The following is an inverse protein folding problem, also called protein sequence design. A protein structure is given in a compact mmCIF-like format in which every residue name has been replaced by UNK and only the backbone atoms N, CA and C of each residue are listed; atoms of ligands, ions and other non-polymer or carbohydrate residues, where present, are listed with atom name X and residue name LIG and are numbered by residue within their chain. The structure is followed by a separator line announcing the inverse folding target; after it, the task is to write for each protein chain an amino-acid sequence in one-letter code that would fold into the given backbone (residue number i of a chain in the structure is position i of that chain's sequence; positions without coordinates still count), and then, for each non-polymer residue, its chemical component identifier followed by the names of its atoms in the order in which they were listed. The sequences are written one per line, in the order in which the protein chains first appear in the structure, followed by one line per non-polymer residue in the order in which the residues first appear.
data_IF_852631170495
#
_entry.id   IF_852631170495
#
_cell.length_a   1.000
_cell.length_b   1.000
_cell.length_c   1.000
_cell.angle_alpha   90.00
_cell.angle_beta   90.00
_cell.angle_gamma   90.00
#
_symmetry.space_group_name_H-M   'P 1'
#
loop_
_entity.id
_entity.type
_entity.pdbx_description
1 polymer ?
#
# COMPACT_ATOMS: atom_id res chain seq x y z
N UNK A 1 20.30 -7.86 -4.85
CA UNK A 1 20.20 -7.97 -3.63
C UNK A 1 19.20 -7.40 -3.82
N UNK A 2 18.07 -8.51 -2.68
CA UNK A 2 17.00 -8.06 -2.81
C UNK A 2 16.16 -7.22 -1.26
N UNK A 3 17.48 -7.31 -0.57
CA UNK A 3 17.01 -7.16 0.78
C UNK A 3 16.96 -5.05 0.78
N UNK A 4 17.72 -4.75 0.60
CA UNK A 4 17.38 -2.70 0.42
C UNK A 4 16.28 -1.90 -0.32
N UNK A 5 15.65 -3.05 -1.73
CA UNK A 5 14.62 -3.10 -1.95
C UNK A 5 13.38 -3.18 -1.11
N UNK A 6 13.73 -4.58 -0.24
CA UNK A 6 12.30 -4.67 0.92
C UNK A 6 12.35 -3.78 1.80
N UNK A 7 13.75 -3.29 2.52
CA UNK A 7 13.71 -2.56 3.26
C UNK A 7 13.37 -0.94 2.93
N UNK A 8 13.49 -0.67 1.73
CA UNK A 8 13.10 0.63 1.25
C UNK A 8 12.08 0.73 0.82
N UNK A 9 10.76 -0.23 0.61
CA UNK A 9 9.69 -1.21 0.53
C UNK A 9 9.00 -1.00 1.89
N UNK A 10 9.26 -1.52 2.96
CA UNK A 10 9.08 -1.43 4.34
C UNK A 10 8.73 -0.01 4.68
N UNK A 11 10.38 1.27 4.47
CA UNK A 11 9.89 2.35 4.94
C UNK A 11 9.33 3.11 4.17
N UNK A 12 9.03 2.82 2.57
CA UNK A 12 7.84 3.41 2.78
C UNK A 12 6.40 3.47 2.71
N UNK A 13 5.84 1.94 2.89
CA UNK A 13 4.88 2.31 3.66
C UNK A 13 4.75 2.47 5.17
N UNK A 14 5.76 3.19 5.95
CA UNK A 14 5.74 3.02 7.10
C UNK A 14 5.19 4.69 6.90
N UNK A 15 6.60 5.37 5.81
CA UNK A 15 6.21 6.63 5.58
C UNK A 15 4.67 7.16 5.19
N UNK A 16 4.41 5.93 4.37
CA UNK A 16 2.69 6.17 4.26
C UNK A 16 1.76 6.00 5.21
N UNK A 17 1.73 5.14 6.17
CA UNK A 17 1.31 5.30 7.51
C UNK A 17 1.44 6.89 8.45
N UNK A 18 2.36 7.28 8.05
CA UNK A 18 2.67 9.03 8.71
C UNK A 18 1.81 9.72 8.11
N UNK A 19 1.30 9.28 6.89
CA UNK A 19 0.40 10.41 6.34
C UNK A 19 -0.94 10.02 7.04
N UNK A 20 -1.68 9.39 7.55
CA UNK A 20 -3.21 9.18 8.53
C UNK A 20 -2.45 9.74 9.81
N UNK A 21 -3.62 10.06 10.33
CA UNK A 21 -3.94 10.30 11.62
C UNK A 21 -2.87 9.39 12.86
N UNK A 22 -2.30 10.08 13.69
CA UNK A 22 -2.54 11.51 14.11
C UNK A 22 -1.31 12.50 13.44
N UNK A 23 -0.35 11.82 12.50
CA UNK A 23 0.70 12.50 11.80
C UNK A 23 0.24 13.36 10.62
N UNK A 24 -0.73 12.94 10.04
CA UNK A 24 -1.06 14.04 8.94
C UNK A 24 -0.53 14.58 8.06
N UNK A 25 0.84 14.06 7.91
CA UNK A 25 1.91 14.36 6.95
C UNK A 25 1.84 13.79 5.29
N UNK A 26 1.01 14.81 4.73
CA UNK A 26 0.05 14.16 3.54
C UNK A 26 1.07 13.98 2.44
N UNK A 27 2.04 14.59 2.06
CA UNK A 27 3.51 14.71 1.05
C UNK A 27 3.75 13.03 1.30
N UNK A 28 3.68 12.21 2.69
CA UNK A 28 4.42 11.17 2.36
C UNK A 28 3.33 10.02 1.15
N UNK A 29 2.01 10.79 1.49
CA UNK A 29 1.55 9.45 0.79
C UNK A 29 1.93 9.70 -0.48
N UNK A 30 2.40 10.69 -1.19
CA UNK A 30 2.51 10.68 -2.83
C UNK A 30 3.61 10.00 -2.80
N UNK A 31 4.98 10.54 -1.67
CA UNK A 31 6.21 9.53 -1.68
C UNK A 31 5.92 8.21 -1.90
N UNK A 32 5.37 7.91 -1.07
CA UNK A 32 5.26 6.26 -0.45
C UNK A 32 4.75 5.10 -1.86
N UNK A 33 4.06 6.30 -2.91
CA UNK A 33 2.85 5.61 -3.77
C UNK A 33 4.11 5.89 -4.87
N UNK A 34 4.58 7.37 -5.32
CA UNK A 34 5.48 7.32 -6.21
C UNK A 34 7.19 5.92 -5.79
N UNK A 35 7.37 5.82 -4.51
CA UNK A 35 8.22 5.19 -4.29
C UNK A 35 7.74 3.36 -4.74
N UNK A 36 6.76 2.68 -4.40
CA UNK A 36 6.18 1.91 -4.80
C UNK A 36 6.16 1.49 -6.03
N UNK A 37 5.79 2.21 -6.96
CA UNK A 37 5.98 2.22 -8.26
C UNK A 37 7.69 1.85 -8.76
N UNK A 38 8.23 3.41 -8.53
CA UNK A 38 9.31 3.23 -8.67
C UNK A 38 10.28 1.36 -8.73
N UNK A 39 9.85 1.14 -6.91
CA UNK A 39 10.57 -0.01 -6.49
C UNK A 39 10.03 -1.50 -7.53
N UNK A 40 8.52 -0.82 -7.87
CA UNK A 40 8.42 -2.49 -9.16
C UNK A 40 8.48 -2.13 -10.26
N UNK A 41 9.40 -1.61 -11.22
CA UNK A 41 9.49 -1.08 -12.29
C UNK A 41 10.61 -1.82 -12.98
N UNK A 42 10.01 -2.14 -13.70
CA UNK A 42 10.76 -3.22 -14.74
C UNK A 42 11.04 -4.83 -14.16
N UNK A 43 10.24 -4.96 -12.98
CA UNK A 43 10.42 -6.24 -12.17
C UNK A 43 9.45 -7.25 -12.73
N UNK A 44 9.88 -8.49 -12.36
CA UNK A 44 8.82 -9.32 -12.58
C UNK A 44 7.50 -9.95 -11.65
N UNK A 45 6.65 -10.29 -12.21
CA UNK A 45 5.26 -10.27 -11.10
C UNK A 45 5.46 -10.69 -9.07
N UNK A 46 6.44 -11.66 -9.72
CA UNK A 46 7.16 -12.23 -7.89
C UNK A 46 7.60 -11.19 -6.98
N UNK A 47 8.60 -10.65 -7.96
CA UNK A 47 8.96 -9.63 -6.97
C UNK A 47 8.33 -8.32 -6.94
N UNK A 48 7.60 -8.41 -7.44
CA UNK A 48 6.40 -6.82 -7.58
C UNK A 48 5.72 -7.36 -6.60
N UNK A 49 5.18 -8.71 -6.49
CA UNK A 49 4.18 -9.04 -5.31
C UNK A 49 5.03 -9.08 -4.08
N UNK A 50 6.39 -9.63 -3.59
CA UNK A 50 7.24 -9.26 -3.03
C UNK A 50 6.97 -7.82 -2.02
N UNK A 51 7.27 -6.96 -3.08
CA UNK A 51 7.25 -5.69 -2.84
C UNK A 51 6.40 -4.85 -2.25
N UNK A 52 5.12 -5.21 -3.14
CA UNK A 52 4.30 -4.71 -1.92
C UNK A 52 3.86 -5.13 -1.25
N UNK A 53 3.82 -6.62 -0.90
CA UNK A 53 3.57 -7.14 0.15
C UNK A 53 4.61 -6.69 1.47
N UNK A 54 6.00 -6.31 1.29
CA UNK A 54 6.95 -5.50 2.16
C UNK A 54 6.36 -4.26 2.88
N UNK A 55 5.91 -3.78 1.59
CA UNK A 55 5.37 -2.00 1.84
C UNK A 55 4.09 -2.08 2.40
N UNK A 56 3.09 -2.86 2.35
CA UNK A 56 1.68 -2.99 2.95
C UNK A 56 1.48 -3.68 4.26
N UNK A 57 2.70 -4.82 4.37
CA UNK A 57 2.59 -5.35 6.02
C UNK A 57 2.61 -4.42 7.35
N UNK A 58 3.82 -3.54 6.95
CA UNK A 58 4.22 -2.12 8.06
C UNK A 58 2.93 -1.38 7.80
N UNK A 59 2.45 -0.75 6.80
CA UNK A 59 1.83 0.18 7.05
C UNK A 59 0.47 0.18 7.58
N UNK A 60 0.34 -1.84 7.27
CA UNK A 60 -1.93 -1.41 7.74
C UNK A 60 -1.36 -2.15 9.46
N UNK A 61 0.09 -2.45 9.83
CA UNK A 61 0.09 -3.03 10.55
C UNK A 61 0.14 -1.51 11.66
N UNK A 62 0.44 -0.53 11.52
CA UNK A 62 1.22 0.57 12.23
C UNK A 62 -0.55 1.29 12.16
N UNK A 63 -1.22 1.23 11.02
CA UNK A 63 -2.42 1.54 10.89
C UNK A 63 -3.53 0.93 11.83
N UNK A 64 -3.43 0.10 11.65
CA UNK A 64 -4.37 -1.18 12.37
C UNK A 64 -4.24 -1.28 13.94
N UNK A 65 -3.11 -0.88 13.97
CA UNK A 65 -2.40 -1.03 15.55
C UNK A 65 -3.65 -0.87 16.57
N UNK A 66 -4.83 0.17 16.48
CA UNK A 66 -5.75 0.18 17.53
C UNK A 66 -6.53 -0.77 17.74
N UNK A 67 -6.76 -1.90 16.50
CA UNK A 67 -7.64 -3.05 16.88
C UNK A 67 -7.09 -3.58 17.97
N UNK A 68 -5.94 -3.62 18.74
CA UNK A 68 -5.55 -4.28 19.71
C UNK A 68 -6.07 -4.42 20.91
N UNK A 69 -7.10 -3.69 20.78
CA UNK A 69 -8.15 -3.99 22.01
C UNK A 69 -9.24 -4.92 21.90
N UNK A 70 -9.24 -5.09 20.48
CA UNK A 70 -9.95 -6.28 20.55
C UNK A 70 -9.43 -7.84 20.14
N UNK A 71 -7.78 -7.64 20.10
CA UNK A 71 -7.04 -9.08 19.82
C UNK A 71 -5.68 -8.16 18.89
N UNK A 72 -4.66 -9.00 19.31
CA UNK A 72 -4.00 -9.04 18.64
C UNK A 72 -3.60 -9.77 17.43
N UNK A 73 -4.37 -10.94 17.20
CA UNK A 73 -4.65 -11.97 16.32
C UNK A 73 -5.56 -11.28 15.32
N UNK A 74 -6.45 -10.09 15.59
CA UNK A 74 -6.82 -9.79 14.89
C UNK A 74 -6.18 -8.48 13.84
N UNK A 75 -5.40 -7.55 14.66
CA UNK A 75 -4.09 -6.86 14.51
C UNK A 75 -3.28 -7.25 13.20
N UNK A 76 -2.72 -8.55 13.58
CA UNK A 76 -2.19 -9.55 12.92
C UNK A 76 -2.54 -10.04 11.15
N UNK A 77 -4.42 -10.41 11.34
CA UNK A 77 -4.36 -11.18 10.66
C UNK A 77 -5.16 -10.21 9.74
N UNK A 78 -5.59 -9.13 10.00
CA UNK A 78 -6.29 -8.23 9.09
C UNK A 78 -4.91 -7.79 8.40
N UNK A 79 -3.79 -7.15 9.07
CA UNK A 79 -2.80 -6.62 8.12
C UNK A 79 -2.24 -7.43 7.34
N UNK A 80 -2.01 -8.76 7.33
CA UNK A 80 -1.82 -9.75 6.70
C UNK A 80 -2.50 -9.82 5.27
N UNK A 81 -3.86 -9.90 5.50
CA UNK A 81 -4.98 -10.08 4.55
C UNK A 81 -5.11 -8.89 3.83
N UNK A 82 -4.71 -7.32 4.36
CA UNK A 82 -4.87 -6.40 3.45
C UNK A 82 -3.95 -6.20 2.94
N UNK A 83 -2.20 -6.63 3.76
CA UNK A 83 -0.94 -6.04 2.48
C UNK A 83 -0.88 -7.41 1.41
N UNK A 84 -2.14 -8.62 1.76
CA UNK A 84 -2.19 -9.17 0.34
C UNK A 84 -2.60 -8.73 -1.46
N UNK A 85 -3.47 -7.77 -0.83
CA UNK A 85 -4.22 -6.86 -2.04
C UNK A 85 -3.17 -5.77 -2.63
N UNK A 86 -1.89 -5.18 -1.53
CA UNK A 86 -0.86 -4.40 -1.91
C UNK A 86 0.42 -5.31 -2.72
N UNK A 87 0.18 -6.19 -2.38
CA UNK A 87 0.63 -7.90 -3.13
C UNK A 87 0.15 -7.75 -4.33
N UNK A 88 -1.27 -8.18 -4.61
CA UNK A 88 -1.33 -7.91 -5.89
C UNK A 88 -1.20 -6.62 -6.50
N UNK A 89 -1.14 -5.77 -6.51
CA UNK A 89 -0.66 -4.65 -7.02
C UNK A 89 0.45 -4.64 -7.28
N UNK A 90 1.71 -4.88 -5.88
CA UNK A 90 2.96 -4.81 -6.70
C UNK A 90 3.49 -5.45 -7.87
N UNK A 91 2.25 -7.00 -8.11
CA UNK A 91 2.07 -7.35 -9.20
C UNK A 91 2.30 -6.68 -10.66
N UNK A 92 0.98 -6.71 -9.78
CA UNK A 92 0.37 -5.53 -11.42
C UNK A 92 1.22 -4.24 -11.97
N UNK A 93 1.66 -3.75 -10.70
CA UNK A 93 2.39 -2.19 -11.25
C UNK A 93 4.05 -3.28 -11.86
N UNK A 94 4.35 -4.70 -11.61
CA UNK A 94 5.44 -4.80 -12.52
C UNK A 94 5.24 -4.99 -13.62
N UNK A 95 4.32 -5.42 -13.80
CA UNK A 95 3.69 -6.23 -14.79
C UNK A 95 3.20 -4.96 -15.85
N UNK A 96 3.04 -3.95 -15.35
CA UNK A 96 2.45 -2.84 -16.32
C UNK A 96 3.80 -1.67 -16.84
N UNK A 97 4.58 -1.58 -15.75
CA UNK A 97 5.39 -0.77 -15.46
C UNK A 97 6.53 -0.87 -17.46
N UNK A 98 6.14 -2.06 -18.12
CA UNK A 98 7.10 -2.16 -19.48
C UNK A 98 5.93 -1.35 -20.47
N UNK A 99 4.46 -1.14 -20.56
CA UNK A 99 3.45 -0.90 -21.17
C UNK A 99 3.37 0.59 -21.46
N UNK A 100 3.10 1.49 -22.44
CA UNK A 100 2.95 2.57 -22.98
C UNK A 100 1.89 3.45 -21.92
N UNK A 101 2.39 4.26 -21.51
CA UNK A 101 1.46 5.26 -20.30
C UNK A 101 1.12 4.41 -19.32
N UNK A 102 2.22 3.83 -18.64
CA UNK A 102 2.68 3.02 -17.19
C UNK A 102 2.12 3.73 -16.28
N UNK A 103 2.49 5.18 -15.86
CA UNK A 103 1.60 6.00 -14.78
C UNK A 103 0.15 5.46 -14.70
N UNK A 104 -0.68 5.69 -15.67
CA UNK A 104 -2.03 5.62 -15.91
C UNK A 104 -2.46 4.38 -15.41
N UNK A 105 -1.76 2.94 -15.79
CA UNK A 105 -2.03 1.73 -15.41
C UNK A 105 -1.48 1.55 -13.91
N UNK A 106 -0.77 2.31 -13.67
CA UNK A 106 -0.31 2.35 -11.93
C UNK A 106 -1.43 3.12 -11.17
N UNK A 107 -2.07 4.30 -11.76
CA UNK A 107 -3.60 5.00 -11.08
C UNK A 107 -4.92 3.59 -11.15
N UNK A 108 -5.24 3.00 -12.15
CA UNK A 108 -6.11 2.39 -12.56
C UNK A 108 -5.81 0.69 -11.60
N UNK A 109 -5.36 0.62 -11.50
CA UNK A 109 -4.18 -0.41 -10.54
C UNK A 109 -4.67 -0.30 -8.91
N UNK A 110 -4.38 1.32 -8.55
CA UNK A 110 -4.52 1.99 -7.40
C UNK A 110 -6.33 1.44 -6.88
N UNK A 111 -6.30 2.31 -7.64
CA UNK A 111 -7.66 2.96 -7.81
C UNK A 111 -9.04 1.18 -7.85
N UNK A 112 -8.14 0.19 -8.27
CA UNK A 112 -8.74 -1.22 -8.44
C UNK A 112 -8.63 -2.03 -7.51
N UNK A 113 -7.32 -2.21 -6.68
CA UNK A 113 -7.59 -2.76 -5.12
C UNK A 113 -8.13 -1.95 -4.04
N UNK A 114 -7.94 -0.25 -4.01
CA UNK A 114 -9.57 0.07 -3.11
C UNK A 114 -10.59 -0.40 -3.33
N UNK A 115 -10.95 -0.27 -4.26
CA UNK A 115 -12.37 -0.93 -4.71
C UNK A 115 -12.41 -2.25 -4.44
N UNK A 116 -11.58 -3.45 -4.38
CA UNK A 116 -11.49 -4.56 -4.41
C UNK A 116 -11.48 -4.66 -2.56
N UNK A 117 -10.64 -3.76 -1.87
CA UNK A 117 -10.65 -3.73 -0.62
C UNK A 117 -11.53 -3.28 0.45
N UNK A 118 -12.86 -2.30 -0.17
CA UNK A 118 -14.19 -1.87 0.13
C UNK A 118 -15.32 -2.55 -0.21
N UNK A 119 -14.84 -4.07 -0.77
CA UNK A 119 -15.92 -5.41 -0.56
C UNK A 119 -15.46 -6.43 -0.22
N UNK A 120 -14.29 -6.73 0.36
CA UNK A 120 -13.39 -8.30 0.56
C UNK A 120 -12.30 -7.33 1.70
N UNK A 121 -12.12 -8.41 2.41
CA UNK A 121 -13.38 -9.72 3.24
C UNK A 121 -14.11 -9.22 3.89
N UNK A 122 -15.15 -9.93 4.44
CA UNK A 122 -16.10 -9.95 5.00
C UNK A 122 -16.99 -8.51 4.71
N UNK A 123 -17.41 -8.30 3.63
CA UNK A 123 -17.98 -6.84 3.56
C UNK A 123 -17.81 -5.47 3.15
N UNK A 124 -16.05 -5.99 3.65
CA UNK A 124 -15.18 -4.65 3.13
C UNK A 124 -14.48 -4.14 4.07
N UNK A 125 -13.17 -3.82 4.05
CA UNK A 125 -12.18 -2.72 5.38
C UNK A 125 -11.63 -1.53 4.66
N UNK A 126 -12.63 -0.69 4.21
CA UNK A 126 -11.96 0.71 3.45
C UNK A 126 -10.74 1.22 4.22
N UNK A 127 -10.19 0.87 5.01
CA UNK A 127 -9.26 1.45 5.95
C UNK A 127 -8.19 1.38 5.22
N UNK A 128 -7.25 2.48 5.25
CA UNK A 128 -5.60 2.96 5.06
C UNK A 128 -6.32 3.26 3.32
N UNK A 129 -7.29 4.13 2.74
CA UNK A 129 -7.79 4.32 1.40
C UNK A 129 -6.50 5.80 1.76
N UNK A 130 -5.92 6.32 0.29
CA UNK A 130 -5.17 7.51 0.11
C UNK A 130 -5.77 8.77 0.45
N UNK A 131 -7.37 8.85 -0.12
CA UNK A 131 -8.29 10.51 -0.46
C UNK A 131 -8.03 10.35 2.05
N UNK A 132 -8.24 9.51 2.86
CA UNK A 132 -8.69 9.71 3.53
C UNK A 132 -6.64 10.46 4.18
N UNK A 133 -5.24 10.22 3.66
CA UNK A 133 -4.12 10.60 3.93
C UNK A 133 -3.46 11.52 3.73
N UNK A 134 -4.98 12.72 2.90
CA UNK A 134 -4.70 13.55 2.24
C UNK A 134 -5.66 15.14 2.29
N UNK A 135 -6.63 14.59 3.64
CA UNK A 135 -7.19 15.34 3.60
C UNK A 135 -7.14 17.05 4.47
N UNK A 136 -5.99 17.41 4.76
CA UNK A 136 -5.35 18.42 4.90
C UNK A 136 -4.38 18.86 3.59
N UNK A 137 -4.68 18.72 2.87
CA UNK A 137 -3.62 18.84 1.46
C UNK A 137 -4.18 20.16 0.30
N UNK A 138 -3.72 20.17 -0.56
CA UNK A 138 -4.52 21.51 -1.44
C UNK A 138 -5.54 20.19 -2.60
N UNK A 139 -5.34 19.02 -2.49
CA UNK A 139 -6.27 18.06 -3.01
C UNK A 139 -7.72 17.58 -2.37
N UNK A 140 -8.01 17.90 -1.20
CA UNK A 140 -9.24 17.71 -1.02
C UNK A 140 -9.40 19.12 -0.01
#
# INVERSE_FOLDING_TARGET
REAPRSALAALSGLGLALAFPPYDLWPLALLAVAALSLLTRGRTARQGAWTGFAFGLPFFFVLLRWLHVIGYDAVFGLSVIEALFLSALGAGLALTSRLPLWPLWAACLWVAEEWARDRLPLGGFPWGRLAFGVTGSPYL
#
